data_IF_686375449919
#
_entry.id   IF_686375449919
#
_cell.length_a   1.000
_cell.length_b   1.000
_cell.length_c   1.000
_cell.angle_alpha   90.00
_cell.angle_beta   90.00
_cell.angle_gamma   90.00
#
_symmetry.space_group_name_H-M   'P 1'
#
loop_
_entity.id
_entity.type
_entity.pdbx_description
1 polymer ?
#
# COMPACT_ATOMS: atom_id res chain seq x y z
N UNK A 1 58.67 37.43 -16.40
CA UNK A 1 57.54 38.05 -16.27
C UNK A 1 57.13 37.75 -14.76
N UNK A 2 57.20 39.05 -14.01
CA UNK A 2 56.90 38.77 -12.42
C UNK A 2 55.68 39.58 -12.10
N UNK A 3 54.54 39.82 -12.17
CA UNK A 3 53.94 40.70 -11.26
C UNK A 3 52.94 40.06 -10.32
N UNK A 4 54.35 40.75 -9.05
CA UNK A 4 54.11 40.94 -7.32
C UNK A 4 54.00 42.68 -7.53
N UNK A 5 53.76 42.57 -6.31
CA UNK A 5 53.45 44.36 -5.79
C UNK A 5 52.92 45.09 -6.30
N UNK A 6 51.18 44.91 -6.34
CA UNK A 6 50.24 46.30 -6.16
C UNK A 6 48.77 45.62 -5.40
N UNK A 7 48.76 45.09 -4.09
CA UNK A 7 48.05 45.42 -3.20
C UNK A 7 48.29 45.95 -1.84
N UNK A 8 47.95 46.87 -1.97
CA UNK A 8 47.70 47.95 -0.57
C UNK A 8 46.79 48.63 -0.37
N UNK A 9 46.29 48.66 1.11
CA UNK A 9 45.34 49.60 1.43
C UNK A 9 43.90 49.28 0.29
N UNK A 10 42.89 49.05 1.10
CA UNK A 10 42.37 49.80 2.45
C UNK A 10 41.54 49.08 3.58
N UNK A 11 42.03 49.27 4.78
CA UNK A 11 41.29 48.79 6.14
C UNK A 11 40.13 49.69 6.10
N UNK A 12 38.81 49.06 6.12
CA UNK A 12 37.76 50.19 6.43
C UNK A 12 36.59 48.87 7.52
N UNK A 13 36.98 49.16 9.11
CA UNK A 13 36.15 48.54 9.23
C UNK A 13 34.79 49.20 9.82
N UNK A 14 33.95 48.92 9.40
CA UNK A 14 32.33 49.15 10.22
C UNK A 14 31.79 47.81 10.88
N UNK A 15 31.02 48.38 11.85
CA UNK A 15 30.42 47.70 12.38
C UNK A 15 29.13 47.26 12.49
N UNK A 16 27.98 45.89 12.57
CA UNK A 16 26.82 46.14 13.18
C UNK A 16 26.66 44.20 13.08
N UNK A 17 26.24 42.90 13.87
CA UNK A 17 25.95 42.29 14.00
C UNK A 17 24.46 42.12 13.48
N UNK A 18 23.45 41.60 12.68
CA UNK A 18 22.81 41.16 12.32
C UNK A 18 22.30 39.96 11.98
N UNK A 19 21.81 39.23 13.16
CA UNK A 19 22.22 37.67 13.19
C UNK A 19 20.72 37.37 12.06
N UNK A 20 20.81 35.91 11.21
CA UNK A 20 19.72 34.97 10.27
C UNK A 20 18.68 34.90 11.11
N UNK A 21 17.73 35.21 11.36
CA UNK A 21 16.44 34.91 11.50
C UNK A 21 15.80 33.73 10.32
N UNK A 22 16.84 32.93 10.81
CA UNK A 22 16.67 31.55 10.24
C UNK A 22 14.81 30.79 10.88
N UNK A 23 13.95 31.43 10.47
CA UNK A 23 12.63 31.58 10.45
C UNK A 23 12.05 31.02 9.23
N UNK A 24 12.44 30.24 8.64
CA UNK A 24 11.60 28.82 7.60
C UNK A 24 11.99 27.78 7.42
N UNK A 25 13.02 26.84 8.37
CA UNK A 25 13.34 25.80 8.62
C UNK A 25 12.42 24.57 8.45
N UNK A 26 10.82 24.91 9.04
CA UNK A 26 10.00 24.00 9.73
C UNK A 26 9.30 23.56 8.38
N UNK A 27 9.38 23.71 6.94
CA UNK A 27 8.55 23.71 6.17
C UNK A 27 9.10 22.18 5.36
N UNK A 28 10.59 22.60 5.27
CA UNK A 28 11.23 21.73 4.68
C UNK A 28 11.48 19.87 4.92
N UNK A 29 11.31 20.49 6.56
CA UNK A 29 11.27 18.89 7.35
C UNK A 29 9.40 18.42 7.11
N UNK A 30 8.77 18.88 7.52
CA UNK A 30 7.38 18.66 7.59
C UNK A 30 7.06 17.94 6.20
N UNK A 31 7.49 18.24 5.21
CA UNK A 31 7.35 17.99 4.14
C UNK A 31 8.17 16.54 3.51
N UNK A 32 9.53 16.09 4.19
CA UNK A 32 9.98 14.94 3.99
C UNK A 32 9.35 13.94 4.79
N UNK A 33 8.61 14.21 5.97
CA UNK A 33 8.09 13.37 6.74
C UNK A 33 6.31 12.58 6.26
N UNK A 34 5.80 13.75 5.72
CA UNK A 34 4.48 13.48 4.81
C UNK A 34 4.62 12.76 3.67
N UNK A 35 6.20 12.66 3.00
CA UNK A 35 7.01 11.70 1.74
C UNK A 35 6.95 10.50 2.27
N UNK A 36 7.70 10.73 3.90
CA UNK A 36 7.90 9.15 3.85
C UNK A 36 7.12 8.11 4.58
N UNK A 37 5.93 9.09 5.01
CA UNK A 37 4.62 8.50 5.22
C UNK A 37 4.05 7.65 4.20
N UNK A 38 3.89 8.82 3.15
CA UNK A 38 3.30 8.19 1.93
C UNK A 38 3.75 6.82 1.43
N UNK A 39 5.00 7.16 1.09
CA UNK A 39 5.64 6.06 0.82
C UNK A 39 5.79 4.03 1.33
N UNK A 40 5.61 4.83 3.23
CA UNK A 40 5.82 3.30 3.86
C UNK A 40 3.99 3.03 3.89
N UNK A 41 3.16 3.72 3.73
CA UNK A 41 1.89 3.56 3.50
C UNK A 41 1.78 2.53 1.68
N UNK A 42 2.24 3.48 1.19
CA UNK A 42 2.45 2.40 -0.16
C UNK A 42 2.75 1.12 -0.22
N UNK A 43 3.97 0.98 0.09
CA UNK A 43 4.82 -0.25 0.44
C UNK A 43 4.04 -1.01 1.61
N UNK A 44 3.02 -1.09 2.37
CA UNK A 44 2.02 -1.92 3.16
C UNK A 44 1.15 -2.19 2.27
N UNK A 45 0.42 -1.28 1.86
CA UNK A 45 -0.67 -1.45 0.89
C UNK A 45 -0.22 -2.26 -0.02
N UNK A 46 0.54 -2.48 -1.21
CA UNK A 46 1.49 -3.29 -1.79
C UNK A 46 1.40 -5.00 -1.57
N UNK A 47 2.18 -4.68 -0.39
CA UNK A 47 2.30 -5.79 0.65
C UNK A 47 1.23 -6.44 0.48
N UNK A 48 0.08 -5.80 1.51
CA UNK A 48 -1.55 -6.23 1.54
C UNK A 48 -2.19 -7.30 0.27
N UNK A 49 -2.40 -5.94 -0.68
CA UNK A 49 -2.75 -6.80 -1.81
C UNK A 49 -1.88 -7.83 -2.79
N UNK A 50 -0.87 -8.02 -2.43
CA UNK A 50 0.28 -9.34 -3.05
C UNK A 50 -0.59 -10.50 -1.85
N UNK A 51 -0.84 -9.89 -0.84
CA UNK A 51 -0.85 -11.11 0.78
C UNK A 51 -2.26 -11.55 0.13
N UNK A 52 -3.12 -10.75 0.18
CA UNK A 52 -5.04 -11.59 -0.89
C UNK A 52 -4.43 -12.09 -1.63
N UNK A 53 -4.01 -11.83 -2.75
CA UNK A 53 -3.36 -12.34 -4.10
C UNK A 53 -2.70 -13.76 -3.41
N UNK A 54 -1.78 -13.93 -2.73
CA UNK A 54 -1.60 -15.19 -2.18
C UNK A 54 -2.73 -16.07 -1.49
N UNK A 55 -3.50 -15.65 -0.65
CA UNK A 55 -4.37 -15.97 0.05
C UNK A 55 -5.43 -16.68 -1.08
N UNK A 56 -5.71 -15.79 -1.67
CA UNK A 56 -6.76 -16.22 -2.59
C UNK A 56 -6.35 -17.54 -3.79
N UNK A 57 -5.38 -17.40 -4.01
CA UNK A 57 -4.66 -18.82 -4.79
C UNK A 57 -4.64 -19.66 -3.83
N UNK A 58 -4.44 -19.81 -2.58
CA UNK A 58 -4.28 -21.03 -1.82
C UNK A 58 -5.44 -21.39 -1.69
N UNK A 59 -6.63 -20.54 -1.27
CA UNK A 59 -7.76 -20.77 -1.03
C UNK A 59 -8.36 -21.43 -2.42
N UNK A 60 -8.48 -20.97 -3.44
CA UNK A 60 -8.33 -21.89 -4.39
C UNK A 60 -7.91 -23.34 -4.77
N UNK A 61 -6.87 -23.44 -4.27
CA UNK A 61 -6.41 -25.21 -4.17
C UNK A 61 -7.28 -25.88 -3.20
N UNK A 62 -7.07 -25.35 -1.77
CA UNK A 62 -8.15 -25.92 -1.00
C UNK A 62 -9.37 -26.45 -1.38
N UNK A 63 -10.05 -25.14 -1.98
CA UNK A 63 -11.47 -25.55 -2.38
C UNK A 63 -11.57 -26.69 -3.77
N UNK A 64 -10.39 -26.99 -4.68
CA UNK A 64 -10.14 -28.13 -5.46
C UNK A 64 -10.23 -28.99 -4.45
N UNK A 65 -9.89 -29.29 -3.42
CA UNK A 65 -9.45 -30.54 -3.11
C UNK A 65 -11.12 -30.85 -2.08
N UNK A 66 -11.81 -29.80 -1.81
CA UNK A 66 -13.59 -30.67 -1.42
C UNK A 66 -13.99 -31.01 -2.20
N UNK A 67 -14.96 -32.13 -1.91
CA UNK A 67 -15.33 -33.14 -2.15
C UNK A 67 -14.52 -34.03 -3.15
N UNK A 68 -12.91 -34.37 -2.68
CA UNK A 68 -12.47 -35.83 -2.89
C UNK A 68 -12.31 -36.25 -1.67
N UNK A 69 -11.38 -37.43 -2.12
CA UNK A 69 -11.28 -38.50 -0.29
C UNK A 69 -10.25 -37.41 0.45
N UNK A 70 -10.42 -36.33 0.26
CA UNK A 70 -8.85 -35.75 1.12
C UNK A 70 -9.96 -34.60 2.11
N UNK A 71 -11.32 -34.33 1.69
CA UNK A 71 -11.92 -33.98 2.07
C UNK A 71 -12.10 -33.49 3.66
N UNK A 72 -11.84 -33.06 4.72
CA UNK A 72 -11.82 -32.94 6.02
C UNK A 72 -12.28 -31.69 6.58
N UNK A 73 -13.03 -31.98 8.17
CA UNK A 73 -13.55 -30.51 8.41
C UNK A 73 -12.37 -30.13 8.36
N UNK A 74 -10.88 -30.22 9.40
CA UNK A 74 -9.95 -29.18 9.34
C UNK A 74 -9.53 -28.47 8.11
N UNK A 75 -9.60 -29.19 6.61
CA UNK A 75 -9.68 -28.14 5.51
C UNK A 75 -10.50 -26.90 5.63
N UNK A 76 -11.61 -27.38 5.54
CA UNK A 76 -12.92 -26.72 5.71
C UNK A 76 -12.26 -25.85 6.49
N UNK A 77 -11.88 -25.89 7.96
CA UNK A 77 -11.97 -24.78 8.82
C UNK A 77 -10.79 -24.21 8.24
N UNK A 78 -9.61 -24.55 7.66
CA UNK A 78 -8.97 -24.01 7.38
C UNK A 78 -9.27 -22.44 6.32
N UNK A 79 -9.88 -23.17 5.02
CA UNK A 79 -10.59 -22.26 3.96
C UNK A 79 -11.15 -21.46 4.95
N UNK A 80 -12.26 -21.44 5.91
CA UNK A 80 -13.32 -20.73 6.34
C UNK A 80 -12.13 -18.88 7.05
N UNK A 81 -10.88 -19.68 7.82
CA UNK A 81 -10.15 -18.70 8.12
C UNK A 81 -9.57 -17.91 7.32
N UNK A 82 -8.87 -18.34 6.67
CA UNK A 82 -7.99 -17.94 5.52
C UNK A 82 -9.46 -17.23 4.53
N UNK A 83 -10.32 -17.40 4.21
CA UNK A 83 -11.30 -16.59 3.85
C UNK A 83 -11.90 -15.37 4.66
N UNK A 84 -11.72 -15.41 5.81
CA UNK A 84 -12.46 -14.20 6.99
C UNK A 84 -11.12 -13.67 7.06
N UNK A 85 -9.62 -13.86 7.68
CA UNK A 85 -8.35 -13.49 6.77
C UNK A 85 -8.34 -12.01 5.48
N UNK A 86 -8.84 -13.17 4.36
CA UNK A 86 -8.68 -12.24 3.53
C UNK A 86 -9.55 -11.15 3.17
N UNK A 87 -10.95 -11.07 3.80
CA UNK A 87 -12.56 -10.24 3.71
C UNK A 87 -11.66 -9.39 4.47
N UNK A 88 -10.89 -9.18 5.55
CA UNK A 88 -10.22 -8.15 6.52
C UNK A 88 -9.52 -7.61 5.83
N UNK A 89 -8.54 -8.26 5.35
CA UNK A 89 -7.33 -7.54 4.57
C UNK A 89 -7.91 -6.64 3.64
N UNK A 90 -8.77 -6.91 2.89
CA UNK A 90 -9.76 -6.14 1.99
C UNK A 90 -10.50 -5.13 2.23
N UNK A 91 -11.01 -4.93 3.35
CA UNK A 91 -11.60 -4.28 3.97
C UNK A 91 -10.64 -3.38 4.57
N UNK A 92 -9.38 -3.36 5.47
CA UNK A 92 -8.23 -2.68 5.60
C UNK A 92 -7.65 -1.65 4.07
N UNK A 93 -7.43 -2.88 3.08
CA UNK A 93 -6.55 -2.18 1.94
C UNK A 93 -7.80 -1.28 1.10
N UNK A 94 -8.90 -1.39 1.41
CA UNK A 94 -10.13 -0.20 0.62
C UNK A 94 -9.78 0.90 1.47
N UNK A 95 -10.37 1.06 2.90
CA UNK A 95 -9.69 1.76 4.03
C UNK A 95 -8.78 2.99 3.64
N UNK A 96 -7.46 2.20 3.13
CA UNK A 96 -6.19 2.99 3.21
C UNK A 96 -6.02 3.63 2.20
N UNK A 97 -6.55 2.83 0.73
CA UNK A 97 -6.52 3.61 -0.40
C UNK A 97 -7.05 4.75 -0.57
N UNK A 98 -8.29 4.89 0.16
CA UNK A 98 -9.00 6.29 0.51
C UNK A 98 -8.27 6.84 1.20
N UNK A 99 -7.73 6.41 2.49
CA UNK A 99 -7.10 7.76 2.86
C UNK A 99 -5.72 8.33 1.94
N UNK A 100 -4.90 7.10 1.13
CA UNK A 100 -4.06 7.60 0.54
C UNK A 100 -4.42 8.55 -0.57
N UNK A 101 -5.58 8.51 -0.97
CA UNK A 101 -6.22 9.77 -1.99
C UNK A 101 -6.45 11.17 -1.44
N UNK A 102 -6.33 11.17 0.31
CA UNK A 102 -7.04 12.67 0.90
C UNK A 102 -5.55 13.26 1.14
N UNK A 103 -3.94 12.70 0.65
CA UNK A 103 -2.90 13.09 1.31
C UNK A 103 -2.04 13.66 0.06
N UNK A 104 -2.60 13.69 -1.41
CA UNK A 104 -2.40 14.40 -2.64
C UNK A 104 -2.64 15.87 -2.59
N UNK A 105 -3.04 16.60 -1.70
CA UNK A 105 -3.66 18.19 -1.75
C UNK A 105 -2.51 18.85 -1.36
N UNK A 106 -1.46 18.95 -0.71
CA UNK A 106 -0.10 19.41 -0.49
C UNK A 106 1.03 19.59 -0.69
N UNK A 107 0.97 19.22 -1.96
CA UNK A 107 2.85 19.01 -2.83
C UNK A 107 2.79 19.46 -4.32
N UNK A 108 3.78 19.77 -4.25
CA UNK A 108 4.39 20.14 -5.75
C UNK A 108 3.76 19.11 -7.21
N UNK A 109 3.19 19.79 -7.92
CA UNK A 109 2.95 19.15 -9.37
C UNK A 109 3.62 18.27 -9.28
N UNK A 110 4.66 18.12 -9.98
CA UNK A 110 5.60 16.92 -10.29
C UNK A 110 5.11 15.74 -9.17
N UNK A 111 5.06 15.81 -8.08
CA UNK A 111 5.27 15.18 -6.98
C UNK A 111 3.94 14.07 -6.90
N UNK A 112 2.75 15.33 -7.74
CA UNK A 112 1.13 14.53 -7.39
C UNK A 112 1.09 13.95 -8.78
N UNK A 113 1.94 14.08 -9.84
CA UNK A 113 1.48 13.42 -10.92
C UNK A 113 2.13 11.79 -10.55
N UNK A 114 3.33 11.62 -10.00
CA UNK A 114 3.76 10.45 -9.65
C UNK A 114 2.95 9.58 -8.87
N UNK A 115 2.78 10.31 -7.63
CA UNK A 115 1.55 10.04 -6.66
C UNK A 115 0.34 9.48 -7.21
N UNK A 116 -0.02 9.91 -8.57
CA UNK A 116 -1.10 8.91 -8.56
C UNK A 116 -1.29 8.27 -9.78
N UNK A 117 -0.01 8.05 -10.94
CA UNK A 117 0.57 7.05 -11.18
C UNK A 117 0.11 5.66 -10.58
N UNK A 118 0.63 5.95 -9.26
CA UNK A 118 1.28 4.97 -8.28
C UNK A 118 0.02 4.23 -7.52
N UNK A 119 -1.05 5.57 -7.28
CA UNK A 119 -2.16 5.45 -6.67
C UNK A 119 -3.24 4.43 -7.84
N UNK A 120 -3.07 4.66 -9.11
CA UNK A 120 -3.77 4.37 -10.05
C UNK A 120 -3.64 2.20 -10.01
N UNK A 121 -1.95 2.64 -10.19
CA UNK A 121 -1.60 1.25 -10.46
C UNK A 121 -2.07 0.20 -8.82
N UNK A 122 -1.94 0.65 -7.98
CA UNK A 122 -2.22 -0.36 -6.70
C UNK A 122 -3.71 -0.26 -6.61
N UNK A 123 -4.59 0.95 -7.42
CA UNK A 123 -6.25 1.01 -7.41
C UNK A 123 -6.46 -0.85 -8.62
N UNK A 124 -6.07 -0.16 -9.42
CA UNK A 124 -6.22 -1.24 -10.60
C UNK A 124 -5.60 -2.85 -10.17
N UNK A 125 -4.41 -2.77 -9.47
CA UNK A 125 -4.32 -4.50 -8.64
C UNK A 125 -4.83 -4.77 -7.62
N UNK A 126 -5.41 -3.83 -6.73
CA UNK A 126 -6.40 -4.06 -5.60
C UNK A 126 -7.88 -4.32 -6.38
N UNK A 127 -8.28 -3.88 -7.65
CA UNK A 127 -9.64 -4.48 -8.26
C UNK A 127 -9.57 -6.05 -9.10
N UNK A 128 -8.67 -6.21 -9.63
CA UNK A 128 -8.18 -7.34 -10.15
C UNK A 128 -8.40 -8.76 -8.47
N UNK A 129 -8.03 -8.30 -7.67
CA UNK A 129 -7.79 -9.11 -6.64
C UNK A 129 -9.12 -9.11 -6.09
N UNK A 130 -9.61 -8.09 -5.88
CA UNK A 130 -11.20 -7.93 -5.43
C UNK A 130 -11.96 -9.06 -6.56
N UNK A 131 -12.02 -8.97 -7.34
CA UNK A 131 -12.54 -9.55 -8.69
C UNK A 131 -12.26 -11.39 -8.52
N UNK A 132 -10.87 -11.31 -8.36
CA UNK A 132 -10.38 -12.93 -8.02
C UNK A 132 -10.91 -13.56 -6.35
N UNK A 133 -11.25 -12.74 -5.28
CA UNK A 133 -11.68 -12.72 -4.26
C UNK A 133 -13.17 -13.65 -4.22
N UNK A 134 -13.81 -12.25 -4.89
CA UNK A 134 -15.51 -12.81 -4.81
C UNK A 134 -15.53 -13.82 -5.73
N UNK A 135 -15.13 -13.66 -7.06
CA UNK A 135 -14.90 -15.60 -7.64
C UNK A 135 -14.83 -16.67 -6.86
N UNK A 136 -13.64 -16.72 -5.74
CA UNK A 136 -13.78 -17.63 -4.74
C UNK A 136 -14.86 -17.72 -3.97
N UNK A 137 -15.16 -16.74 -3.30
CA UNK A 137 -16.33 -16.89 -2.18
C UNK A 137 -17.60 -17.68 -3.32
N UNK A 138 -17.88 -17.54 -4.26
CA UNK A 138 -18.27 -17.89 -5.36
C UNK A 138 -18.33 -19.59 -5.35
N UNK A 139 -17.23 -20.02 -5.95
CA UNK A 139 -17.01 -21.05 -6.11
C UNK A 139 -16.82 -21.67 -4.80
N UNK A 140 -16.38 -21.52 -3.68
CA UNK A 140 -16.42 -22.04 -2.06
C UNK A 140 -18.11 -21.87 -1.56
N UNK A 141 -18.94 -21.34 -1.96
CA UNK A 141 -20.58 -21.10 -1.67
C UNK A 141 -21.01 -22.72 -2.73
N UNK A 142 -20.74 -22.33 -4.04
CA UNK A 142 -21.25 -23.62 -5.05
C UNK A 142 -20.87 -25.09 -4.53
N UNK A 143 -19.76 -25.51 -4.62
CA UNK A 143 -19.41 -26.45 -3.96
C UNK A 143 -19.71 -26.95 -2.28
N UNK A 144 -19.71 -25.95 -1.65
CA UNK A 144 -20.71 -26.27 -0.04
C UNK A 144 -21.84 -27.03 0.11
N UNK A 145 -23.13 -26.13 -1.03
CA UNK A 145 -24.20 -26.35 -1.56
C UNK A 145 -24.30 -28.12 -2.20
N UNK A 146 -23.33 -28.01 -3.21
CA UNK A 146 -23.22 -29.27 -3.76
C UNK A 146 -23.00 -30.42 -2.94
N UNK A 147 -22.30 -30.37 -1.44
CA UNK A 147 -22.00 -31.23 -1.06
C UNK A 147 -22.79 -31.78 0.15
N UNK A 148 -23.82 -30.08 0.33
CA UNK A 148 -24.79 -29.90 1.79
C UNK A 148 -25.82 -30.63 0.93
N UNK A 149 -26.59 -30.69 -0.22
CA UNK A 149 -27.04 -31.44 -1.11
C UNK A 149 -27.41 -32.96 -0.90
N UNK A 150 -26.06 -33.50 -1.65
CA UNK A 150 -25.48 -34.78 -1.99
C UNK A 150 -25.68 -35.40 -0.29
N UNK A 151 -25.34 -34.92 0.78
CA UNK A 151 -25.11 -35.24 2.05
C UNK A 151 -26.53 -35.40 2.90
N UNK A 152 -27.21 -34.82 1.82
CA UNK A 152 -29.25 -34.60 2.54
C UNK A 152 -29.45 -35.94 1.78
N UNK A 153 -29.14 -36.49 0.67
CA UNK A 153 -29.40 -37.41 -0.34
C UNK A 153 -28.81 -38.45 -0.25
N UNK A 154 -27.53 -39.02 0.35
CA UNK A 154 -27.12 -40.09 0.70
C UNK A 154 -27.30 -40.98 2.00
#
# INVERSE_FOLDING_TARGET
>A
MSFNDLERGTYAQSSSPGGPTASRAGAGLAQSDEERQYKRTVQELSRKVFQINASVANIRQLVGQLGTSRDTARLRQDIHNKMEASRELVKATSAELKSLSEFQTNTSEAKRRARRLEQQKLTADFQKVLEQFQNIQRVSAEVTREFVDRAKHA
#
